data_IF_295292155104
#
_entry.id   IF_295292155104
#
_cell.length_a   1.000
_cell.length_b   1.000
_cell.length_c   1.000
_cell.angle_alpha   90.00
_cell.angle_beta   90.00
_cell.angle_gamma   90.00
#
_symmetry.space_group_name_H-M   'P 1'
#
loop_
_entity.id
_entity.type
_entity.pdbx_description
1 polymer ?
#
# COMPACT_ATOMS: atom_id res chain seq x y z
N UNK A 1 -47.98 59.54 -1.06
CA UNK A 1 -46.27 59.37 -1.42
C UNK A 1 -46.03 58.56 0.19
N UNK A 2 -46.00 57.83 0.45
CA UNK A 2 -45.71 57.03 2.21
C UNK A 2 -44.34 56.83 2.08
N UNK A 3 -43.40 57.61 2.88
CA UNK A 3 -41.53 56.99 3.00
C UNK A 3 -41.71 55.42 4.10
N UNK A 4 -41.64 54.41 4.30
CA UNK A 4 -41.26 53.30 4.55
C UNK A 4 -39.63 53.64 5.06
N UNK A 5 -39.44 53.47 6.13
CA UNK A 5 -37.92 53.14 7.05
C UNK A 5 -37.77 52.21 7.33
N UNK A 6 -36.33 51.39 7.02
CA UNK A 6 -36.01 51.07 7.48
C UNK A 6 -35.11 51.15 8.21
N UNK A 7 -35.67 49.90 9.28
CA UNK A 7 -34.78 49.86 10.58
C UNK A 7 -34.25 48.75 10.44
N UNK A 8 -33.13 48.71 10.76
CA UNK A 8 -31.55 48.29 10.48
C UNK A 8 -31.54 47.39 12.13
N UNK A 9 -31.43 46.35 12.20
CA UNK A 9 -32.01 45.76 13.78
C UNK A 9 -30.39 45.21 13.38
N UNK A 10 -29.14 45.30 14.12
CA UNK A 10 -28.15 44.62 14.44
C UNK A 10 -28.21 43.82 15.42
N UNK A 11 -28.03 42.49 15.41
CA UNK A 11 -27.65 41.48 15.86
C UNK A 11 -26.45 40.97 16.69
N UNK A 12 -26.24 41.40 17.69
CA UNK A 12 -25.09 40.62 18.38
C UNK A 12 -24.83 39.38 18.24
N UNK A 13 -24.35 38.14 17.64
CA UNK A 13 -24.34 36.99 18.39
C UNK A 13 -22.93 36.56 18.58
N UNK A 14 -23.04 37.00 20.11
CA UNK A 14 -21.52 36.19 20.82
C UNK A 14 -21.99 34.92 21.12
N UNK A 15 -21.29 33.80 20.10
CA UNK A 15 -21.58 32.68 20.24
C UNK A 15 -20.45 31.41 20.01
N UNK A 16 -19.74 31.33 21.31
CA UNK A 16 -18.83 30.73 21.19
C UNK A 16 -18.16 29.56 20.52
N UNK A 17 -17.13 29.57 19.41
CA UNK A 17 -16.83 28.54 19.08
C UNK A 17 -16.03 27.34 20.10
N UNK A 18 -17.45 25.94 19.91
CA UNK A 18 -16.74 24.97 20.89
C UNK A 18 -15.75 24.16 19.94
N UNK A 19 -14.54 24.37 20.07
CA UNK A 19 -13.82 23.11 19.37
C UNK A 19 -14.18 21.88 19.87
N UNK A 20 -14.40 21.69 18.60
CA UNK A 20 -14.89 19.64 18.27
C UNK A 20 -13.66 19.12 18.88
N UNK A 21 -13.20 18.74 20.28
CA UNK A 21 -12.64 17.77 20.40
C UNK A 21 -12.54 16.13 19.43
N UNK A 22 -11.51 16.14 18.24
CA UNK A 22 -11.64 15.10 17.64
C UNK A 22 -11.28 13.83 18.82
N UNK A 23 -12.25 12.99 18.47
CA UNK A 23 -12.10 11.70 19.62
C UNK A 23 -10.44 10.88 18.60
N UNK A 24 -9.88 10.54 19.59
CA UNK A 24 -8.90 10.27 19.37
C UNK A 24 -8.97 8.22 18.68
N UNK A 25 -8.89 8.26 17.60
CA UNK A 25 -9.38 7.03 17.29
C UNK A 25 -7.52 6.17 17.56
N UNK A 26 -7.59 5.24 18.08
CA UNK A 26 -6.14 4.63 18.20
C UNK A 26 -5.93 3.96 16.76
N UNK A 27 -4.77 4.41 16.65
CA UNK A 27 -3.95 3.29 15.27
C UNK A 27 -4.25 4.43 13.38
N UNK A 28 -4.55 5.56 13.50
CA UNK A 28 -4.46 6.53 12.64
C UNK A 28 -2.91 6.80 12.82
N UNK A 29 -1.88 6.15 11.85
CA UNK A 29 -1.13 7.59 11.40
C UNK A 29 -1.52 9.07 11.10
N UNK A 30 -1.10 10.06 12.43
CA UNK A 30 -1.27 10.93 11.86
C UNK A 30 -0.01 11.70 10.81
N UNK A 31 -0.71 12.23 9.29
CA UNK A 31 0.15 12.61 8.55
C UNK A 31 0.79 14.27 9.74
N UNK A 32 2.75 13.83 9.60
CA UNK A 32 2.90 14.97 10.01
C UNK A 32 2.53 16.23 9.47
N UNK A 33 2.33 17.17 10.67
CA UNK A 33 1.95 19.22 10.05
C UNK A 33 3.15 19.25 8.85
N UNK A 34 2.45 20.15 8.10
CA UNK A 34 3.63 20.66 7.08
C UNK A 34 4.47 21.32 7.74
N UNK A 35 6.14 20.70 7.61
CA UNK A 35 7.18 21.31 8.41
C UNK A 35 7.95 20.57 9.28
N UNK A 36 6.96 19.37 9.64
CA UNK A 36 7.66 18.58 10.34
C UNK A 36 8.33 17.88 10.27
N UNK A 37 9.88 17.92 11.01
CA UNK A 37 11.15 16.51 10.37
C UNK A 37 10.60 15.45 10.58
N UNK A 38 10.24 14.69 9.42
CA UNK A 38 10.30 12.84 9.34
C UNK A 38 11.23 12.44 10.22
N UNK A 39 11.34 11.47 11.10
CA UNK A 39 11.95 11.27 11.91
C UNK A 39 12.88 10.50 11.10
N UNK A 40 14.56 10.45 11.83
CA UNK A 40 15.73 9.40 10.41
C UNK A 40 14.87 8.04 10.62
N UNK A 41 15.20 6.91 10.11
CA UNK A 41 15.02 5.85 10.33
C UNK A 41 15.20 5.18 11.49
N UNK A 42 16.66 5.71 12.15
CA UNK A 42 17.55 5.23 13.38
C UNK A 42 16.81 5.66 14.59
N UNK A 43 16.16 6.80 14.34
CA UNK A 43 15.18 7.46 15.22
C UNK A 43 14.04 6.74 15.57
N UNK A 44 13.41 6.31 14.75
CA UNK A 44 12.27 5.20 14.59
C UNK A 44 12.74 3.94 14.82
N UNK A 45 13.68 3.30 14.61
CA UNK A 45 14.20 1.69 15.22
C UNK A 45 14.39 1.78 16.87
N UNK A 46 15.05 2.97 17.03
CA UNK A 46 15.21 3.09 18.44
C UNK A 46 14.16 3.45 19.53
N UNK A 47 13.16 3.59 19.32
CA UNK A 47 11.96 3.94 19.33
C UNK A 47 10.92 2.35 19.64
N UNK A 48 11.15 1.96 18.44
CA UNK A 48 10.55 0.77 18.29
C UNK A 48 10.86 -0.60 19.81
N UNK A 49 9.74 -1.08 20.16
CA UNK A 49 9.69 -2.25 20.88
C UNK A 49 10.69 -3.31 20.03
N UNK A 50 12.19 -3.74 21.25
CA UNK A 50 12.75 -4.85 20.81
C UNK A 50 11.99 -6.48 20.50
N UNK A 51 10.81 -6.48 20.83
CA UNK A 51 10.20 -7.69 20.79
C UNK A 51 9.14 -7.72 19.65
N UNK A 52 8.79 -6.61 19.20
CA UNK A 52 7.54 -6.41 18.35
C UNK A 52 6.98 -7.47 17.61
N UNK A 53 6.15 -8.31 18.07
CA UNK A 53 5.80 -9.55 17.81
C UNK A 53 5.54 -9.36 16.24
N UNK A 54 5.55 -10.63 15.29
CA UNK A 54 5.56 -10.27 13.81
C UNK A 54 4.29 -10.50 12.94
N UNK A 55 3.70 -10.23 12.50
CA UNK A 55 2.45 -10.24 11.63
C UNK A 55 1.55 -11.56 11.30
N UNK A 56 0.75 -12.33 11.34
CA UNK A 56 0.68 -13.22 10.44
C UNK A 56 1.08 -13.16 8.80
N UNK A 57 2.17 -14.25 8.97
CA UNK A 57 2.66 -14.57 7.76
C UNK A 57 2.63 -15.93 7.10
N UNK A 58 3.01 -16.47 5.50
CA UNK A 58 3.21 -17.60 5.15
C UNK A 58 4.52 -17.82 5.71
N UNK A 59 4.79 -19.20 5.60
CA UNK A 59 6.26 -19.76 5.96
C UNK A 59 7.13 -19.58 5.00
N UNK A 60 8.10 -19.84 5.40
CA UNK A 60 9.41 -19.12 4.94
C UNK A 60 9.95 -20.01 3.64
N UNK A 61 9.73 -21.34 3.95
CA UNK A 61 10.22 -22.29 2.61
C UNK A 61 8.80 -22.34 1.51
N UNK A 62 7.73 -22.10 2.27
CA UNK A 62 6.65 -21.81 0.64
C UNK A 62 6.81 -20.63 0.06
N UNK A 63 7.36 -19.65 0.64
CA UNK A 63 7.20 -18.08 0.50
C UNK A 63 8.47 -18.21 -0.88
N UNK A 64 9.71 -19.03 -0.93
CA UNK A 64 11.00 -19.11 -1.21
C UNK A 64 10.49 -19.95 -2.38
N UNK A 65 9.31 -21.23 -2.38
CA UNK A 65 9.16 -21.97 -3.32
C UNK A 65 8.20 -21.15 -4.15
N UNK A 66 7.19 -20.67 -4.14
CA UNK A 66 6.26 -19.86 -4.33
C UNK A 66 7.48 -18.21 -5.14
N UNK A 67 7.79 -17.65 -4.97
CA UNK A 67 8.74 -16.94 -5.23
C UNK A 67 9.17 -17.27 -6.39
N UNK A 68 10.36 -18.39 -6.63
CA UNK A 68 11.28 -18.96 -7.80
C UNK A 68 10.14 -19.59 -8.71
N UNK A 69 8.97 -19.99 -8.62
CA UNK A 69 7.96 -20.38 -9.27
C UNK A 69 7.62 -19.30 -10.38
N UNK A 70 7.19 -18.24 -9.74
CA UNK A 70 6.78 -16.74 -9.77
C UNK A 70 7.71 -16.11 -11.31
N UNK A 71 9.24 -16.27 -10.70
CA UNK A 71 10.60 -15.86 -11.38
C UNK A 71 10.54 -16.91 -12.74
N UNK A 72 10.16 -18.19 -12.52
CA UNK A 72 10.89 -19.28 -13.75
C UNK A 72 9.16 -19.15 -14.57
N UNK A 73 8.46 -18.71 -13.95
CA UNK A 73 7.34 -18.74 -15.33
C UNK A 73 7.52 -16.98 -15.98
N UNK A 74 7.99 -16.21 -15.40
CA UNK A 74 7.95 -14.98 -16.31
C UNK A 74 8.78 -15.15 -17.02
N UNK A 75 10.01 -16.10 -16.34
CA UNK A 75 11.62 -16.23 -17.08
C UNK A 75 11.52 -17.22 -18.64
N UNK A 76 10.24 -17.72 -18.65
CA UNK A 76 9.76 -18.74 -19.70
C UNK A 76 8.90 -17.90 -20.51
N UNK A 77 8.72 -16.80 -20.50
CA UNK A 77 8.38 -15.00 -21.16
C UNK A 77 8.70 -14.22 -21.65
N UNK A 78 10.58 -14.71 -21.25
CA UNK A 78 11.32 -13.66 -21.61
C UNK A 78 11.06 -12.42 -20.68
N UNK A 79 10.28 -12.57 -19.39
CA UNK A 79 10.31 -11.29 -18.85
C UNK A 79 11.43 -11.05 -17.08
N UNK A 80 12.53 -10.44 -16.79
CA UNK A 80 13.11 -10.47 -16.19
C UNK A 80 12.67 -9.88 -14.61
N UNK A 81 11.79 -10.86 -13.58
CA UNK A 81 11.21 -9.98 -12.50
C UNK A 81 11.62 -10.25 -11.23
N UNK A 82 11.62 -9.01 -10.35
CA UNK A 82 11.65 -9.45 -8.63
C UNK A 82 10.17 -9.97 -8.27
N UNK A 83 10.12 -10.65 -7.37
CA UNK A 83 8.78 -11.48 -6.56
C UNK A 83 9.59 -10.91 -4.95
N UNK A 84 8.39 -10.39 -4.45
CA UNK A 84 8.19 -10.08 -3.07
C UNK A 84 7.17 -10.58 -2.25
N UNK A 85 7.49 -11.29 -1.05
CA UNK A 85 6.10 -12.16 -0.16
C UNK A 85 6.67 -11.48 1.13
N UNK A 86 5.48 -10.84 1.59
CA UNK A 86 5.70 -10.16 2.75
C UNK A 86 4.31 -10.80 3.75
N UNK A 87 4.59 -10.82 4.96
CA UNK A 87 3.66 -10.85 6.11
C UNK A 87 2.36 -9.91 5.70
N UNK A 88 0.92 -10.20 6.69
CA UNK A 88 -0.17 -9.53 6.97
C UNK A 88 -0.15 -7.95 6.79
N UNK A 89 0.80 -7.02 7.81
CA UNK A 89 1.48 -6.05 7.10
C UNK A 89 2.52 -5.33 6.81
N UNK A 90 2.65 -6.00 5.71
CA UNK A 90 3.49 -5.79 4.24
C UNK A 90 5.22 -6.16 4.86
N UNK A 91 5.51 -6.56 6.10
CA UNK A 91 6.83 -6.60 6.55
C UNK A 91 7.74 -7.31 5.68
N UNK A 92 8.40 -7.29 4.35
CA UNK A 92 8.92 -8.61 3.77
C UNK A 92 9.31 -10.15 4.65
N UNK A 93 9.22 -10.88 3.99
CA UNK A 93 9.77 -12.45 3.86
C UNK A 93 10.53 -12.89 3.23
N UNK A 94 10.53 -12.82 1.97
CA UNK A 94 11.09 -12.97 1.00
C UNK A 94 11.22 -12.39 -0.39
N UNK A 95 12.22 -11.66 -0.67
CA UNK A 95 12.38 -10.74 -1.74
C UNK A 95 13.63 -11.30 -2.73
N UNK A 96 13.06 -12.23 -3.79
CA UNK A 96 13.95 -12.43 -4.86
C UNK A 96 13.84 -11.79 -5.88
N UNK A 97 15.11 -11.53 -6.53
CA UNK A 97 14.81 -10.54 -7.92
C UNK A 97 15.92 -12.18 -8.96
N UNK A 98 15.21 -12.35 -10.09
CA UNK A 98 15.51 -13.47 -11.40
C UNK A 98 16.74 -12.68 -11.46
N UNK A 99 17.21 -13.54 -12.02
CA UNK A 99 18.69 -12.89 -12.97
C UNK A 99 18.65 -11.78 -14.58
N UNK A 100 19.43 -10.55 -13.95
CA UNK A 100 18.62 -9.67 -14.90
C UNK A 100 17.24 -8.80 -14.91
N UNK A 101 17.07 -9.06 -13.65
CA UNK A 101 15.99 -8.11 -12.94
C UNK A 101 15.80 -6.82 -12.82
N UNK A 102 15.81 -5.84 -13.01
CA UNK A 102 15.93 -4.41 -12.48
C UNK A 102 16.06 -3.93 -11.29
N UNK A 103 16.78 -3.00 -11.23
CA UNK A 103 16.41 -2.69 -9.44
C UNK A 103 15.42 -1.92 -9.59
N UNK A 104 14.62 -1.50 -10.14
CA UNK A 104 13.37 -0.65 -9.94
C UNK A 104 12.38 -1.73 -9.69
N UNK A 105 12.41 -2.90 -10.38
CA UNK A 105 11.40 -3.72 -10.30
C UNK A 105 11.44 -4.53 -8.61
N UNK A 106 12.48 -4.46 -7.88
CA UNK A 106 12.36 -4.47 -6.66
C UNK A 106 11.71 -3.54 -5.70
N UNK A 107 12.13 -2.61 -6.08
CA UNK A 107 11.31 -1.16 -5.27
C UNK A 107 9.74 -1.26 -5.73
N UNK A 108 9.05 -1.42 -6.91
CA UNK A 108 7.80 -1.55 -7.46
C UNK A 108 7.67 -2.85 -6.53
N UNK A 109 8.12 -3.83 -6.40
CA UNK A 109 7.05 -4.69 -5.34
C UNK A 109 6.74 -4.14 -4.11
N UNK A 110 7.43 -3.80 -3.17
CA UNK A 110 7.12 -3.22 -2.20
C UNK A 110 5.93 -2.47 -2.13
N UNK A 111 5.97 -0.70 -3.12
CA UNK A 111 5.09 0.17 -2.99
C UNK A 111 3.76 -1.47 -3.59
N UNK A 112 3.57 -2.46 -4.46
CA UNK A 112 2.62 -3.34 -4.70
C UNK A 112 2.17 -4.16 -3.40
N UNK A 113 3.01 -4.65 -2.70
CA UNK A 113 2.69 -4.77 -1.36
C UNK A 113 2.13 -3.86 -0.31
N UNK A 114 2.81 -2.63 -0.40
CA UNK A 114 1.48 -1.89 0.63
C UNK A 114 0.51 -1.50 0.51
N UNK A 115 0.30 -1.44 -0.89
CA UNK A 115 -0.95 -1.23 -1.68
C UNK A 115 -2.02 -2.56 -0.60
N UNK A 116 -1.20 -4.04 -1.23
CA UNK A 116 -2.25 -4.50 -0.41
C UNK A 116 -2.39 -5.27 1.17
N UNK A 117 -1.55 -4.49 1.57
CA UNK A 117 -1.66 -4.58 2.71
C UNK A 117 -2.34 -3.33 3.17
N UNK A 118 -2.82 -2.40 3.13
CA UNK A 118 -3.42 -1.50 3.40
C UNK A 118 -5.16 -1.56 2.84
N UNK A 119 -5.17 -2.25 1.60
CA UNK A 119 -6.42 -2.30 0.82
C UNK A 119 -6.69 -3.60 0.64
N UNK A 120 -6.50 -4.43 1.25
CA UNK A 120 -6.43 -5.95 1.41
C UNK A 120 -6.95 -6.18 0.12
N UNK A 121 -6.80 -5.36 -0.99
CA UNK A 121 -7.22 -6.27 -2.62
C UNK A 121 -6.07 -6.34 -3.21
N UNK A 122 -6.38 -6.96 -4.64
CA UNK A 122 -5.17 -7.15 -5.49
C UNK A 122 -4.85 -5.52 -5.99
N UNK A 123 -3.33 -5.28 -5.84
CA UNK A 123 -3.35 -3.98 -5.94
C UNK A 123 -3.80 -3.23 -7.92
N UNK A 124 -4.04 -4.43 -8.36
CA UNK A 124 -4.40 -3.89 -9.75
C UNK A 124 -5.87 -3.59 -9.75
N UNK A 125 -6.68 -3.85 -8.86
CA UNK A 125 -8.01 -3.25 -8.15
C UNK A 125 -8.11 -2.42 -8.01
N UNK A 126 -7.19 -1.94 -7.11
CA UNK A 126 -6.88 -0.27 -6.03
C UNK A 126 -6.61 0.71 -7.20
N UNK A 127 -5.40 -0.10 -7.97
CA UNK A 127 -5.51 1.03 -9.42
C UNK A 127 -6.34 1.41 -11.01
N UNK A 128 -7.24 0.35 -10.42
CA UNK A 128 -8.67 0.31 -11.49
C UNK A 128 -9.51 1.53 -10.57
N UNK A 129 -9.83 1.32 -9.41
CA UNK A 129 -10.99 1.89 -8.46
C UNK A 129 -10.02 3.27 -8.84
N UNK A 130 -9.40 3.90 -8.60
CA UNK A 130 -8.70 5.12 -8.06
C UNK A 130 -8.67 5.91 -9.56
N UNK A 131 -8.84 5.19 -10.69
CA UNK A 131 -9.24 5.97 -11.87
C UNK A 131 -10.83 6.37 -11.75
N UNK A 132 -11.45 6.11 -11.18
CA UNK A 132 -12.60 6.44 -10.90
C UNK A 132 -13.32 7.70 -10.17
N UNK A 133 -11.92 6.78 -8.78
CA UNK A 133 -11.75 8.08 -7.56
C UNK A 133 -10.97 8.96 -7.06
N UNK A 134 -11.01 10.28 -7.54
CA UNK A 134 -9.75 10.83 -7.36
C UNK A 134 -9.43 11.01 -5.71
N UNK A 135 -10.12 10.73 -4.90
CA UNK A 135 -9.61 10.70 -3.16
C UNK A 135 -9.03 9.71 -2.95
N UNK A 136 -9.34 8.41 -3.19
CA UNK A 136 -8.34 7.12 -3.52
C UNK A 136 -7.19 7.42 -4.20
N UNK A 137 -7.12 7.98 -5.35
CA UNK A 137 -5.97 8.32 -6.23
C UNK A 137 -5.16 9.28 -5.33
N UNK A 138 -5.67 10.62 -4.83
CA UNK A 138 -4.52 11.64 -3.90
C UNK A 138 -4.11 10.68 -2.67
N UNK A 139 -5.09 10.10 -2.17
CA UNK A 139 -4.69 9.59 -0.70
C UNK A 139 -3.55 8.34 -1.11
N UNK A 140 -3.70 7.55 -1.73
CA UNK A 140 -2.55 6.60 -2.58
C UNK A 140 -1.35 7.12 -2.66
N UNK A 141 -1.30 8.37 -3.42
CA UNK A 141 -0.28 9.14 -3.97
C UNK A 141 0.66 9.49 -2.81
N UNK A 142 -0.30 9.87 -1.98
CA UNK A 142 0.73 10.59 -0.90
C UNK A 142 1.00 9.92 0.78
N UNK A 143 1.01 8.82 0.12
CA UNK A 143 1.11 7.51 0.98
C UNK A 143 2.76 7.25 0.89
N UNK A 144 3.69 7.24 1.83
CA UNK A 144 5.19 7.22 1.55
C UNK A 144 5.42 6.04 0.88
N UNK A 145 4.57 4.91 1.37
CA UNK A 145 5.12 3.54 1.32
C UNK A 145 4.58 3.13 -0.42
N UNK A 146 3.40 3.70 -0.81
CA UNK A 146 2.49 3.75 -1.39
C UNK A 146 3.25 4.57 -3.13
N UNK A 147 2.95 5.52 -3.25
CA UNK A 147 3.61 6.99 -3.74
C UNK A 147 2.57 6.25 -5.10
N UNK A 148 2.55 5.06 -5.69
CA UNK A 148 2.53 5.20 -7.47
C UNK A 148 1.20 3.53 -7.19
N UNK A 149 0.23 3.61 -7.71
CA UNK A 149 -0.52 2.19 -7.82
C UNK A 149 -0.04 1.47 -9.31
N UNK A 150 0.09 0.44 -9.22
CA UNK A 150 0.44 -0.65 -10.02
C UNK A 150 -0.32 -1.89 -9.66
N UNK A 151 -0.28 -2.61 -10.66
CA UNK A 151 -0.87 -3.91 -10.44
C UNK A 151 0.05 -4.76 -10.59
N UNK A 152 0.06 -6.36 -9.66
CA UNK A 152 0.33 -7.89 -9.71
C UNK A 152 1.03 -7.69 -8.22
N UNK A 153 0.64 -7.19 -7.61
CA UNK A 153 0.41 -7.69 -5.89
C UNK A 153 -0.95 -7.89 -5.66
N UNK A 154 -0.63 -9.42 -5.07
CA UNK A 154 -2.21 -10.17 -4.89
C UNK A 154 -2.01 -10.39 -3.01
N UNK A 155 -3.16 -10.39 -2.43
CA UNK A 155 -3.03 -10.78 -1.18
C UNK A 155 -3.41 -12.18 -0.92
N UNK A 156 -2.21 -12.63 0.49
CA UNK A 156 -2.82 -14.21 0.26
C UNK A 156 -3.52 -14.40 1.99
N UNK A 157 -4.43 -15.42 1.14
CA UNK A 157 -5.67 -15.51 2.35
C UNK A 157 -5.27 -17.53 2.78
N UNK A 158 -4.96 -17.63 3.91
CA UNK A 158 -5.37 -18.92 4.49
C UNK A 158 -6.60 -19.08 5.67
N UNK A 159 -7.84 -19.94 5.06
CA UNK A 159 -8.64 -20.18 6.14
C UNK A 159 -9.65 -18.81 6.02
N UNK A 160 -9.49 -17.96 5.10
CA UNK A 160 -10.46 -16.68 5.23
C UNK A 160 -9.56 -15.38 5.66
N UNK A 161 -8.59 -15.96 6.38
CA UNK A 161 -7.66 -14.86 7.01
C UNK A 161 -6.34 -14.51 6.13
N UNK A 162 -6.27 -12.60 5.93
CA UNK A 162 -5.13 -12.43 5.41
C UNK A 162 -4.44 -12.67 5.97
N UNK A 163 -2.96 -13.58 5.27
CA UNK A 163 -1.39 -13.66 6.05
C UNK A 163 -0.38 -13.38 5.55
N UNK A 164 -0.95 -12.34 4.43
CA UNK A 164 0.28 -12.02 3.70
C UNK A 164 -0.22 -11.12 2.15
N UNK A 165 0.76 -10.79 1.86
CA UNK A 165 1.22 -9.98 0.53
C UNK A 165 1.97 -10.75 -0.49
N UNK A 166 1.82 -10.93 -1.45
CA UNK A 166 3.04 -11.01 -2.59
C UNK A 166 2.67 -10.35 -3.60
N UNK A 167 3.87 -9.68 -4.34
CA UNK A 167 3.73 -8.73 -5.88
C UNK A 167 5.05 -9.04 -6.96
N UNK A 168 4.47 -9.02 -7.66
CA UNK A 168 5.87 -9.55 -9.29
C UNK A 168 5.61 -8.23 -9.64
N UNK A 169 6.66 -7.47 -9.85
CA UNK A 169 7.32 -6.47 -11.25
C UNK A 169 8.68 -6.66 -11.89
N UNK A 170 8.30 -5.99 -13.22
CA UNK A 170 9.34 -6.01 -13.98
C UNK A 170 8.80 -6.73 -15.73
N UNK A 171 8.13 -7.56 -15.39
CA UNK A 171 7.72 -8.17 -16.56
C UNK A 171 6.66 -7.15 -17.55
N UNK A 172 5.83 -6.35 -16.93
CA UNK A 172 4.99 -5.41 -17.68
C UNK A 172 6.30 -4.42 -18.31
N UNK A 173 7.37 -4.14 -18.58
CA UNK A 173 8.73 -3.35 -19.40
C UNK A 173 8.76 -4.41 -20.33
N UNK A 174 8.98 -5.79 -20.61
CA UNK A 174 8.65 -6.26 -21.91
C UNK A 174 7.91 -7.14 -22.48
N UNK A 175 6.66 -6.81 -22.05
CA UNK A 175 5.03 -7.80 -22.01
C UNK A 175 3.70 -7.26 -21.83
N UNK A 176 2.49 -8.10 -21.55
CA UNK A 176 1.40 -7.23 -21.43
C UNK A 176 1.45 -6.25 -20.43
N UNK A 177 0.59 -5.20 -20.34
CA UNK A 177 0.88 -5.20 -18.92
C UNK A 177 0.13 -5.68 -17.58
N UNK A 178 -0.64 -7.24 -17.54
CA UNK A 178 -1.15 -8.23 -16.96
C UNK A 178 -0.06 -8.94 -16.56
N UNK A 179 1.06 -9.62 -17.55
CA UNK A 179 2.12 -9.96 -16.88
C UNK A 179 2.68 -9.94 -15.22
N UNK A 180 2.87 -9.52 -15.13
CA UNK A 180 2.99 -8.91 -13.52
C UNK A 180 2.05 -10.05 -12.54
N UNK A 181 0.81 -9.60 -12.85
CA UNK A 181 -0.35 -10.42 -12.16
C UNK A 181 -0.31 -11.54 -12.61
N UNK A 182 -0.19 -12.20 -13.49
CA UNK A 182 -0.32 -13.78 -14.09
C UNK A 182 0.62 -14.23 -13.57
N UNK A 183 2.13 -13.92 -13.77
CA UNK A 183 3.33 -14.28 -12.58
C UNK A 183 2.99 -14.20 -10.92
N UNK A 184 2.82 -13.05 -10.41
CA UNK A 184 1.75 -13.41 -9.20
C UNK A 184 0.65 -14.32 -8.90
N UNK A 185 -0.22 -14.47 -9.93
CA UNK A 185 -0.89 -16.13 -9.48
C UNK A 185 -0.25 -16.98 -9.34
N UNK A 186 0.53 -17.63 -10.31
CA UNK A 186 1.51 -18.44 -10.35
C UNK A 186 2.34 -18.96 -9.15
N UNK A 187 2.59 -17.72 -8.19
CA UNK A 187 3.14 -17.92 -6.81
C UNK A 187 2.05 -17.74 -5.78
N UNK A 188 0.40 -17.44 -5.91
CA UNK A 188 -0.48 -17.37 -5.28
C UNK A 188 -0.65 -18.72 -5.29
N UNK A 189 -0.86 -19.63 -6.46
CA UNK A 189 -1.28 -20.44 -6.60
C UNK A 189 -0.79 -22.10 -4.96
N UNK A 190 0.48 -21.37 -5.09
CA UNK A 190 1.08 -22.48 -3.85
C UNK A 190 1.03 -22.16 -2.17
N UNK A 191 -0.27 -21.41 -2.37
CA UNK A 191 -0.39 -20.62 -0.55
C UNK A 191 -2.05 -21.92 -0.32
#
# INVERSE_FOLDING_TARGET
>A
MKRIAWAIFAASCAGGCALHQASDSPGGASIPAEGALVPSLAATIAEMPKNLPRAAAPGLDESIAAARAAVRFCDAKGAKVSVLIADAAGQPVVLLSGDGAGVRSALITKTKVAIVARYRLPSGEVEQRAKADPTLAAEATADPDIGVLRGGGLPIYRRGELIGALAVSGASLTGPMTLDEDCAKVALAMF
#
